data_IF_152699025794
#
_entry.id   IF_152699025794
#
_cell.length_a   1.000
_cell.length_b   1.000
_cell.length_c   1.000
_cell.angle_alpha   90.00
_cell.angle_beta   90.00
_cell.angle_gamma   90.00
#
_symmetry.space_group_name_H-M   'P 1'
#
loop_
_entity.id
_entity.type
_entity.pdbx_description
1 polymer ?
#
# COMPACT_ATOMS: atom_id res chain seq x y z
N UNK A 1 7.95 -11.66 -13.72
CA UNK A 1 6.99 -10.76 -13.98
C UNK A 1 7.15 -9.73 -13.94
N UNK A 2 6.57 -8.48 -15.10
CA UNK A 2 6.93 -6.83 -15.56
C UNK A 2 6.07 -6.04 -14.33
N UNK A 3 6.52 -6.24 -13.20
CA UNK A 3 5.87 -5.35 -12.29
C UNK A 3 6.56 -4.15 -12.01
N UNK A 4 5.63 -3.10 -12.12
CA UNK A 4 5.91 -1.28 -11.92
C UNK A 4 5.28 -0.80 -10.77
N UNK A 5 6.36 0.28 -9.86
CA UNK A 5 6.10 0.73 -9.08
C UNK A 5 5.74 2.61 -9.11
N UNK A 6 4.79 3.25 -8.73
CA UNK A 6 5.01 4.18 -8.84
C UNK A 6 5.72 4.93 -8.95
N UNK A 7 5.30 6.62 -9.49
CA UNK A 7 6.82 7.40 -10.08
C UNK A 7 7.17 8.10 -7.86
N UNK A 8 6.40 8.56 -7.56
CA UNK A 8 6.78 9.18 -5.76
C UNK A 8 5.31 8.56 -4.93
N UNK A 9 5.67 9.15 -3.73
CA UNK A 9 4.25 8.18 -3.01
C UNK A 9 3.51 9.86 -3.23
N UNK A 10 2.57 9.45 -3.18
CA UNK A 10 1.21 10.82 -3.29
C UNK A 10 1.31 10.71 -2.11
N UNK A 11 0.29 12.67 -2.25
CA UNK A 11 -0.21 13.17 -1.07
C UNK A 11 -1.31 12.34 0.03
N UNK A 12 -1.88 11.75 -0.60
CA UNK A 12 -3.18 10.45 -0.25
C UNK A 12 -2.13 9.17 0.57
N UNK A 13 -1.11 9.20 0.30
CA UNK A 13 -0.81 7.97 0.70
C UNK A 13 -0.91 7.26 2.04
N UNK A 14 -1.69 5.89 2.25
CA UNK A 14 -1.88 5.70 3.81
C UNK A 14 -0.72 5.57 4.63
N UNK A 15 0.25 5.12 3.59
CA UNK A 15 1.44 4.84 4.25
C UNK A 15 2.35 6.13 4.56
N UNK A 16 1.55 7.50 4.20
CA UNK A 16 2.37 8.40 4.68
C UNK A 16 2.14 9.22 6.39
N UNK A 17 2.73 9.76 6.72
CA UNK A 17 2.63 10.80 7.97
C UNK A 17 1.43 11.68 7.89
N UNK A 18 1.84 12.12 7.03
CA UNK A 18 0.65 13.60 6.44
C UNK A 18 -0.86 12.53 5.93
N UNK A 19 -1.06 11.72 5.56
CA UNK A 19 -2.10 11.16 5.22
C UNK A 19 -3.19 11.43 6.66
N UNK A 20 -4.55 11.44 5.95
CA UNK A 20 -5.59 11.76 6.84
C UNK A 20 -5.89 10.41 8.22
N UNK A 21 -5.69 10.64 9.20
CA UNK A 21 -5.88 9.51 9.95
C UNK A 21 -7.23 8.68 9.65
N UNK A 22 -6.77 7.24 9.79
CA UNK A 22 -7.66 6.28 9.00
C UNK A 22 -8.40 6.20 8.09
N UNK A 23 -7.76 6.73 6.87
CA UNK A 23 -7.93 6.56 5.51
C UNK A 23 -6.98 5.77 4.92
N UNK A 24 -7.28 4.54 4.45
CA UNK A 24 -6.63 3.41 3.68
C UNK A 24 -6.80 3.37 2.11
N UNK A 25 -7.51 4.53 1.59
CA UNK A 25 -8.09 4.01 0.22
C UNK A 25 -9.11 2.93 0.23
N UNK A 26 -9.09 2.06 -0.71
CA UNK A 26 -10.19 1.31 -0.99
C UNK A 26 -9.30 -0.31 0.08
N UNK A 27 -8.27 -0.16 0.86
CA UNK A 27 -8.21 -1.31 1.54
C UNK A 27 -8.77 -1.10 3.17
N UNK A 28 -8.96 -2.37 3.91
CA UNK A 28 -9.26 -2.16 5.16
C UNK A 28 -7.70 -2.31 5.90
N UNK A 29 -7.59 -2.01 7.66
CA UNK A 29 -6.50 -2.35 8.30
C UNK A 29 -5.71 -3.67 8.11
N UNK A 30 -6.67 -4.49 8.40
CA UNK A 30 -6.13 -6.53 8.44
C UNK A 30 -5.61 -6.20 6.86
N UNK A 31 -6.37 -5.93 5.96
CA UNK A 31 -5.61 -6.20 4.49
C UNK A 31 -4.44 -5.91 3.98
N UNK A 32 -4.07 -4.82 4.63
CA UNK A 32 -2.94 -3.72 4.54
C UNK A 32 -1.96 -4.05 5.20
N UNK A 33 -2.09 -5.09 6.67
CA UNK A 33 -1.15 -5.55 7.39
C UNK A 33 -1.01 -7.11 6.87
N UNK A 34 -2.27 -7.68 6.48
CA UNK A 34 -1.98 -8.88 5.63
C UNK A 34 -1.18 -9.07 4.89
N UNK A 35 -0.95 -7.83 3.86
CA UNK A 35 -0.51 -7.61 2.26
C UNK A 35 1.15 -7.70 3.00
N UNK A 36 1.78 -6.72 3.85
CA UNK A 36 2.91 -6.28 4.29
C UNK A 36 3.79 -7.56 4.56
N UNK A 37 2.69 -8.63 5.43
CA UNK A 37 3.64 -9.90 6.18
C UNK A 37 3.39 -11.06 5.13
N UNK A 38 2.32 -11.20 4.61
CA UNK A 38 2.56 -12.22 3.25
C UNK A 38 2.96 -11.65 2.01
N UNK A 39 3.94 -10.64 1.89
CA UNK A 39 4.19 -10.21 0.72
C UNK A 39 3.37 -10.23 -0.59
N UNK A 40 1.85 -9.69 -0.51
CA UNK A 40 0.96 -9.50 -1.36
C UNK A 40 0.96 -8.04 -2.40
N UNK A 41 1.12 -8.39 -3.62
CA UNK A 41 0.90 -7.43 -3.88
C UNK A 41 0.26 -6.01 -3.66
N UNK A 42 0.56 -5.13 -3.66
CA UNK A 42 -0.24 -3.78 -3.20
C UNK A 42 0.05 -2.68 -4.22
N UNK A 43 -1.58 -2.54 -5.42
CA UNK A 43 -1.60 -1.79 -6.07
C UNK A 43 -1.41 0.08 -5.40
N UNK A 44 -0.93 0.96 -6.37
CA UNK A 44 -1.12 2.26 -5.72
C UNK A 44 -2.67 2.37 -5.93
N UNK A 45 -3.11 3.04 -5.22
CA UNK A 45 -4.42 3.70 -4.76
C UNK A 45 -4.68 4.78 -5.86
N UNK A 46 -3.92 5.75 -6.23
CA UNK A 46 -4.66 6.76 -7.51
C UNK A 46 -4.29 6.25 -8.96
N UNK A 47 -3.34 4.66 -9.06
CA UNK A 47 -3.61 3.94 -10.32
C UNK A 47 -4.68 3.19 -10.24
N UNK A 48 -5.48 3.28 -9.23
CA UNK A 48 -7.20 2.04 -9.44
C UNK A 48 -8.59 3.04 -10.61
N UNK A 49 -8.67 1.88 -11.18
CA UNK A 49 -9.71 2.43 -11.96
C UNK A 49 -10.78 1.57 -11.79
N UNK A 50 -12.09 2.18 -12.31
CA UNK A 50 -13.08 1.09 -12.19
C UNK A 50 -13.10 0.18 -13.38
N UNK A 51 -13.55 -1.20 -13.00
CA UNK A 51 -13.36 -2.92 -14.07
C UNK A 51 -11.97 -3.36 -13.57
N UNK A 52 -11.20 -2.94 -12.46
CA UNK A 52 -9.29 -3.44 -13.16
C UNK A 52 -9.90 -4.71 -12.74
N UNK A 53 -8.98 -5.62 -12.79
CA UNK A 53 -8.28 -7.14 -12.30
C UNK A 53 -7.22 -7.64 -11.39
N UNK A 54 -7.37 -8.02 -10.40
CA UNK A 54 -5.94 -8.92 -10.06
C UNK A 54 -4.95 -9.34 -11.00
N UNK A 55 -5.19 -9.37 -12.34
CA UNK A 55 -4.31 -9.69 -12.65
C UNK A 55 -3.35 -8.19 -13.86
N UNK A 56 -4.04 -7.23 -13.81
CA UNK A 56 -4.11 -5.60 -14.05
C UNK A 56 -2.68 -5.83 -13.18
N UNK A 57 -3.01 -6.11 -11.97
CA UNK A 57 -1.43 -5.86 -10.53
C UNK A 57 -0.16 -6.87 -11.19
N UNK A 58 -0.83 -8.15 -11.66
CA UNK A 58 0.51 -9.15 -12.13
C UNK A 58 1.17 -8.69 -13.30
N UNK A 59 0.60 -8.19 -14.16
CA UNK A 59 0.96 -7.95 -15.36
C UNK A 59 1.87 -6.63 -15.40
N UNK A 60 1.59 -5.74 -14.44
CA UNK A 60 2.41 -4.55 -13.78
C UNK A 60 1.28 -3.56 -14.81
N UNK A 61 0.03 -3.60 -15.27
CA UNK A 61 -0.66 -2.64 -16.11
C UNK A 61 -0.97 -1.57 -15.17
N UNK A 62 -1.32 -2.04 -13.94
CA UNK A 62 -1.14 -1.25 -12.31
C UNK A 62 0.11 -1.59 -11.25
N UNK A 63 0.88 -0.18 -11.36
CA UNK A 63 2.03 0.08 -10.51
C UNK A 63 1.78 -0.44 -9.20
N UNK A 64 2.51 -1.51 -8.44
CA UNK A 64 2.99 -1.27 -6.83
C UNK A 64 3.28 0.19 -6.27
N UNK A 65 2.10 -0.04 -4.87
CA UNK A 65 2.80 1.20 -4.39
C UNK A 65 3.58 1.53 -3.52
N UNK A 66 4.28 2.83 -4.03
CA UNK A 66 5.86 3.28 -3.30
C UNK A 66 5.67 2.80 -2.28
N UNK A 67 4.32 3.53 -1.36
CA UNK A 67 4.52 3.33 0.11
C UNK A 67 4.65 2.53 0.97
N UNK A 68 3.78 1.51 0.39
CA UNK A 68 3.88 0.14 0.83
C UNK A 68 5.48 -0.28 1.22
N UNK A 69 6.25 -0.46 -0.42
CA UNK A 69 7.61 -0.96 -0.59
C UNK A 69 8.46 -0.23 0.43
N UNK A 70 8.13 0.84 0.92
CA UNK A 70 9.22 1.83 1.48
C UNK A 70 8.93 2.00 2.82
N UNK A 71 7.52 1.16 3.39
CA UNK A 71 6.81 1.08 4.68
C UNK A 71 7.46 -0.26 4.94
N UNK A 72 7.07 -1.47 4.39
CA UNK A 72 8.00 -2.21 4.45
C UNK A 72 9.65 -2.10 5.00
N UNK A 73 10.18 -1.39 4.01
CA UNK A 73 11.45 -1.09 4.23
C UNK A 73 11.84 -0.72 5.59
N UNK A 74 11.17 0.07 5.55
CA UNK A 74 11.39 0.90 7.04
C UNK A 74 10.74 0.07 8.66
N UNK A 75 10.25 -0.95 8.14
CA UNK A 75 9.88 -2.22 9.22
C UNK A 75 10.37 -2.69 9.62
N UNK A 76 12.02 -3.32 8.51
CA UNK A 76 12.96 -4.18 8.45
C UNK A 76 11.55 -5.58 8.41
N UNK A 77 10.81 -5.31 6.97
CA UNK A 77 10.04 -6.66 6.51
C UNK A 77 10.68 -6.32 5.00
N UNK A 78 11.51 -7.60 4.62
CA UNK A 78 12.36 -8.33 3.59
C UNK A 78 10.82 -8.73 2.69
N UNK A 79 10.20 -8.66 1.71
CA UNK A 79 8.86 -8.86 1.21
C UNK A 79 9.53 -10.35 0.03
N UNK A 80 10.07 -11.25 0.74
CA UNK A 80 10.92 -12.37 0.92
C UNK A 80 10.31 -13.20 0.21
N UNK A 81 11.04 -14.42 -0.63
CA UNK A 81 11.16 -15.52 -1.83
C UNK A 81 10.06 -16.30 -1.68
N UNK A 82 8.77 -16.85 -0.60
CA UNK A 82 7.83 -17.97 -0.38
C UNK A 82 7.01 -17.64 -0.83
N UNK A 83 7.06 -16.14 -0.96
CA UNK A 83 5.15 -15.95 -1.55
C UNK A 83 5.48 -15.61 -2.93
N UNK A 84 4.05 -16.08 -3.66
CA UNK A 84 4.36 -16.38 -4.97
C UNK A 84 4.84 -14.91 -6.09
N UNK A 85 4.42 -13.84 -5.50
CA UNK A 85 5.29 -12.43 -5.73
C UNK A 85 6.84 -12.13 -5.03
N UNK A 86 7.21 -12.74 -4.47
CA UNK A 86 8.32 -12.01 -3.05
C UNK A 86 9.34 -12.10 -3.87
N UNK A 87 10.03 -12.56 -4.75
CA UNK A 87 11.47 -12.11 -5.36
C UNK A 87 11.15 -10.98 -6.34
N UNK A 88 9.99 -10.59 -6.74
CA UNK A 88 9.53 -9.22 -7.78
C UNK A 88 9.57 -8.45 -7.34
N UNK A 89 8.75 -8.40 -5.40
CA UNK A 89 8.41 -7.24 -4.66
C UNK A 89 9.75 -6.86 -3.91
N UNK A 90 10.68 -8.04 -4.06
CA UNK A 90 12.33 -7.54 -2.91
C UNK A 90 13.01 -6.92 -4.12
N UNK A 91 12.82 -7.14 -5.89
CA UNK A 91 13.56 -6.64 -6.19
C UNK A 91 13.42 -5.06 -6.46
N UNK A 92 12.04 -4.55 -6.63
CA UNK A 92 11.32 -3.20 -6.66
C UNK A 92 11.42 -3.12 -5.54
N UNK A 93 10.98 -3.79 -4.23
CA UNK A 93 11.76 -2.69 -3.31
C UNK A 93 13.02 -2.14 -3.26
N UNK A 94 14.06 -2.90 -3.73
CA UNK A 94 15.88 -3.08 -3.31
C UNK A 94 15.86 -1.72 -4.31
N UNK A 95 15.38 -1.46 -5.41
CA UNK A 95 15.45 -0.47 -6.26
C UNK A 95 14.51 0.85 -5.90
N UNK A 96 13.88 1.15 -5.14
CA UNK A 96 13.21 2.28 -4.57
C UNK A 96 13.81 2.78 -3.41
N UNK A 97 14.67 1.96 -2.92
CA UNK A 97 15.70 2.20 -1.46
C UNK A 97 16.74 2.86 -1.90
N UNK A 98 17.35 2.18 -3.19
CA UNK A 98 18.42 2.69 -3.96
C UNK A 98 18.25 3.57 -4.37
N UNK A 99 17.14 4.35 -4.96
CA UNK A 99 16.81 5.23 -6.03
C UNK A 99 16.89 7.07 -4.84
N UNK A 100 16.45 6.60 -3.54
CA UNK A 100 16.56 7.09 -2.41
C UNK A 100 15.92 8.59 -2.82
N UNK A 101 14.41 8.59 -3.66
CA UNK A 101 14.00 9.62 -3.91
C UNK A 101 12.67 10.49 -2.98
N UNK A 102 12.97 9.71 -1.67
CA UNK A 102 11.93 9.95 -0.78
C UNK A 102 12.33 9.62 0.71
N UNK A 103 11.68 11.32 1.16
CA UNK A 103 12.25 10.96 2.57
C UNK A 103 11.27 10.25 3.83
N UNK A 104 11.77 9.33 3.86
CA UNK A 104 11.86 8.21 4.96
C UNK A 104 11.28 8.66 6.44
N UNK A 105 11.42 10.14 6.57
CA UNK A 105 11.08 10.56 8.41
C UNK A 105 9.36 10.22 8.05
N UNK A 106 8.68 10.79 6.71
CA UNK A 106 7.89 11.16 6.43
C UNK A 106 6.52 9.45 6.25
N UNK A 107 7.34 8.45 6.34
CA UNK A 107 6.71 7.48 5.21
C UNK A 107 6.53 6.96 7.15
N UNK A 108 5.25 5.84 7.27
CA UNK A 108 5.10 5.20 8.55
C UNK A 108 5.69 3.78 8.48
N UNK A 109 6.51 3.47 9.37
CA UNK A 109 6.82 2.20 9.49
C UNK A 109 5.27 1.11 9.83
N UNK A 110 5.50 -0.18 10.22
CA UNK A 110 3.89 -0.78 10.10
C UNK A 110 3.40 -0.43 11.55
N UNK A 111 4.47 -0.04 12.87
CA UNK A 111 4.16 0.23 14.36
C UNK A 111 3.15 1.79 14.00
N UNK A 112 4.25 2.68 13.13
CA UNK A 112 3.81 4.09 13.07
C UNK A 112 2.29 3.80 12.35
N UNK A 113 2.27 3.25 11.08
CA UNK A 113 1.18 2.96 10.39
C UNK A 113 -0.26 2.03 11.23
N UNK A 114 0.19 1.32 12.23
CA UNK A 114 -1.30 0.75 13.34
C UNK A 114 -1.39 2.17 14.25
N UNK A 115 -0.52 2.64 14.55
CA UNK A 115 -0.72 4.12 15.51
C UNK A 115 -1.36 5.31 14.88
N UNK A 116 -0.98 5.50 13.71
CA UNK A 116 -1.84 6.55 12.89
C UNK A 116 -3.54 6.26 12.21
N UNK A 117 -3.72 5.16 11.88
CA UNK A 117 -4.83 4.79 11.32
C UNK A 117 -5.92 3.92 12.27
N UNK A 118 -5.40 3.21 13.91
CA UNK A 118 -6.58 2.72 14.40
C UNK A 118 -6.26 3.87 15.68
N UNK A 119 -4.63 4.72 16.08
CA UNK A 119 -4.70 5.50 17.11
C UNK A 119 -4.40 4.20 18.47
N UNK A 120 -3.84 4.52 19.47
CA UNK A 120 -3.94 3.85 20.76
C UNK A 120 -4.80 3.50 21.46
N UNK A 121 -6.39 3.59 20.90
CA UNK A 121 -7.78 3.22 20.89
C UNK A 121 -8.19 3.52 19.97
N UNK A 122 -9.22 3.05 18.89
CA UNK A 122 -10.20 3.16 17.45
C UNK A 122 -11.24 3.87 17.71
N UNK A 123 -10.74 5.59 18.31
CA UNK A 123 -11.75 6.50 18.43
C UNK A 123 -11.74 7.36 17.27
N UNK A 124 -11.24 7.50 16.22
CA UNK A 124 -11.77 8.56 15.03
C UNK A 124 -11.41 7.53 13.27
N UNK A 125 -12.48 7.12 13.60
CA UNK A 125 -12.80 6.07 12.29
C UNK A 125 -13.63 7.36 11.37
N UNK A 126 -13.47 8.01 10.53
CA UNK A 126 -14.44 8.62 9.10
C UNK A 126 -15.39 7.88 8.45
N UNK A 127 -16.33 7.90 9.03
CA UNK A 127 -17.20 6.64 8.42
C UNK A 127 -17.71 6.82 6.66
N UNK A 128 -16.94 6.13 6.30
CA UNK A 128 -16.85 6.13 4.50
C UNK A 128 -17.82 4.99 4.16
N UNK A 129 -19.25 5.65 3.40
CA UNK A 129 -20.03 4.38 3.26
C UNK A 129 -19.44 3.06 2.64
N UNK A 130 -20.27 2.02 2.62
CA UNK A 130 -19.70 0.25 1.81
C UNK A 130 -19.78 0.86 0.03
N UNK A 131 -20.59 1.72 0.21
CA UNK A 131 -20.82 1.90 -1.69
C UNK A 131 -20.10 2.58 -2.19
N UNK A 132 -19.08 3.92 -0.93
CA UNK A 132 -17.97 4.81 -1.57
C UNK A 132 -16.76 3.93 -1.70
N UNK A 133 -16.75 2.44 -0.63
CA UNK A 133 -15.62 2.10 -0.50
C UNK A 133 -15.98 0.69 -1.43
N UNK A 134 -16.42 0.12 -2.38
CA UNK A 134 -17.17 -1.05 -2.94
C UNK A 134 -17.00 0.19 -4.39
N UNK A 135 -17.15 1.20 -4.93
CA UNK A 135 -17.18 2.06 -6.09
C UNK A 135 -15.37 2.30 -6.28
N UNK A 136 -14.75 2.29 -4.70
CA UNK A 136 -13.05 2.82 -5.10
C UNK A 136 -12.57 1.28 -5.09
N UNK A 137 -12.70 0.27 -4.44
CA UNK A 137 -12.73 -1.27 -5.05
C UNK A 137 -12.81 -1.53 -6.25
N UNK A 138 -13.66 -0.79 -7.51
CA UNK A 138 -14.02 -1.40 -8.59
C UNK A 138 -15.04 -2.64 -8.46
N UNK A 139 -15.57 -2.78 -7.30
CA UNK A 139 -16.73 -3.26 -7.38
C UNK A 139 -17.79 -2.50 -7.43
N UNK A 140 -18.93 -3.18 -8.29
CA UNK A 140 -20.19 -2.61 -8.38
C UNK A 140 -21.23 -3.39 -7.74
N UNK A 141 -22.40 -2.58 -7.45
CA UNK A 141 -23.37 -2.96 -6.26
C UNK A 141 -24.20 -4.01 -7.08
#
# INVERSE_FOLDING_TARGET
MNLTVCAKICKECPFSKNSPRGWLGSHTFPDVLAAQHAGKLFSCHLQRQEGMTPDDIETGKVPICRGYLVSAAKSNITLDKDAENGLDLSQLQAQVMSENREDISTILSQQEFKEHHVGPAAADRIPVSQEIIDKRRGLRP
#
